data_IF_974694143710
#
_entry.id   IF_974694143710
#
_cell.length_a   1.000
_cell.length_b   1.000
_cell.length_c   1.000
_cell.angle_alpha   90.00
_cell.angle_beta   90.00
_cell.angle_gamma   90.00
#
_symmetry.space_group_name_H-M   'P 1'
#
loop_
_entity.id
_entity.type
_entity.pdbx_description
1 polymer ?
#
# COMPACT_ATOMS: atom_id res chain seq x y z
N UNK A 1 -0.68 -9.72 -1.30
CA UNK A 1 -0.26 -9.09 0.33
C UNK A 1 1.01 -9.58 0.61
N UNK A 2 1.46 -10.96 0.55
CA UNK A 2 2.32 -11.70 0.98
C UNK A 2 4.08 -10.74 1.10
N UNK A 3 3.85 -10.33 -0.44
CA UNK A 3 5.29 -9.57 -0.98
C UNK A 3 5.26 -8.37 -0.20
N UNK A 4 4.11 -7.37 0.43
CA UNK A 4 4.23 -6.54 0.89
C UNK A 4 4.91 -6.94 2.19
N UNK A 5 4.17 -7.41 2.89
CA UNK A 5 4.64 -8.32 4.15
C UNK A 5 6.40 -8.65 4.47
N UNK A 6 6.75 -9.50 3.45
CA UNK A 6 7.99 -9.98 3.19
C UNK A 6 8.87 -8.65 3.04
N UNK A 7 8.46 -7.50 1.79
CA UNK A 7 9.48 -6.21 2.00
C UNK A 7 9.41 -5.45 3.05
N UNK A 8 8.61 -5.50 3.75
CA UNK A 8 8.32 -4.95 5.42
C UNK A 8 9.83 -5.95 6.31
N UNK A 9 9.10 -7.03 6.50
CA UNK A 9 10.39 -7.80 7.22
C UNK A 9 11.97 -7.82 6.43
N UNK A 10 12.15 -7.59 5.28
CA UNK A 10 13.60 -7.50 5.15
C UNK A 10 14.02 -5.59 5.21
N UNK A 11 13.06 -5.06 4.77
CA UNK A 11 13.53 -3.33 5.76
C UNK A 11 13.25 -2.96 6.52
N UNK A 12 13.39 -4.06 7.85
CA UNK A 12 12.87 -3.92 8.92
C UNK A 12 11.68 -2.34 9.23
N UNK A 13 10.81 -2.71 8.67
CA UNK A 13 9.37 -1.16 8.42
C UNK A 13 9.19 -1.70 9.89
N UNK A 14 9.33 -0.02 10.21
CA UNK A 14 8.64 -0.09 12.05
C UNK A 14 6.97 0.54 11.12
N UNK A 15 6.13 -0.38 11.78
CA UNK A 15 4.69 0.13 11.57
C UNK A 15 4.55 1.08 12.46
N UNK A 16 5.01 1.87 12.93
CA UNK A 16 5.05 2.79 14.39
C UNK A 16 3.80 2.23 15.46
N UNK A 17 3.27 3.35 16.45
CA UNK A 17 2.66 3.03 17.70
C UNK A 17 1.25 2.82 16.71
N UNK A 18 0.57 1.34 17.75
CA UNK A 18 -0.71 0.98 17.40
C UNK A 18 -1.82 2.41 17.99
N UNK A 19 -3.01 2.78 17.07
CA UNK A 19 -3.74 3.68 17.39
C UNK A 19 -4.61 2.65 17.97
N UNK A 20 -4.79 3.03 19.14
CA UNK A 20 -6.06 2.98 20.22
C UNK A 20 -7.51 3.68 20.49
N UNK A 21 -7.73 4.51 19.39
CA UNK A 21 -8.85 5.12 19.24
C UNK A 21 -10.26 4.68 18.33
N UNK A 22 -10.94 5.27 18.41
CA UNK A 22 -12.09 5.01 17.86
C UNK A 22 -11.96 5.82 16.05
N UNK A 23 -11.38 5.83 14.89
CA UNK A 23 -11.44 6.39 14.13
C UNK A 23 -12.32 6.87 13.49
N UNK A 24 -13.95 6.57 13.34
CA UNK A 24 -14.85 7.45 13.38
C UNK A 24 -15.36 8.43 14.18
N UNK A 25 -14.92 8.53 15.21
CA UNK A 25 -15.17 9.32 16.11
C UNK A 25 -13.65 11.14 16.38
N UNK A 26 -13.22 10.21 15.66
CA UNK A 26 -11.76 11.59 15.51
C UNK A 26 -12.30 12.93 14.84
N UNK A 27 -11.58 14.08 15.53
CA UNK A 27 -11.97 15.09 14.41
C UNK A 27 -11.02 15.27 13.05
N UNK A 28 -12.03 15.26 11.80
CA UNK A 28 -10.94 16.09 10.70
C UNK A 28 -9.48 16.38 11.26
N UNK A 29 -9.20 16.81 12.14
CA UNK A 29 -7.73 17.21 12.58
C UNK A 29 -6.85 16.27 12.76
N UNK A 30 -7.16 15.58 13.62
CA UNK A 30 -6.82 14.40 14.33
C UNK A 30 -6.86 13.19 13.30
N UNK A 31 -7.60 13.32 11.98
CA UNK A 31 -7.45 12.07 10.89
C UNK A 31 -6.53 12.44 10.14
N UNK A 32 -6.36 13.96 9.96
CA UNK A 32 -4.84 14.18 9.17
C UNK A 32 -3.53 13.76 8.83
N UNK A 33 -3.39 13.25 10.15
CA UNK A 33 -2.22 12.28 10.87
C UNK A 33 -1.81 10.88 10.97
N UNK A 34 -3.33 10.31 10.53
CA UNK A 34 -3.55 9.02 10.43
C UNK A 34 -3.72 8.17 8.83
N UNK A 35 -2.66 7.44 8.35
CA UNK A 35 -2.63 6.86 6.96
C UNK A 35 -3.83 6.27 6.51
N UNK A 36 -4.28 6.82 5.54
CA UNK A 36 -5.99 6.60 4.86
C UNK A 36 -5.19 5.78 3.68
N UNK A 37 -6.36 4.25 3.53
CA UNK A 37 -6.08 3.98 2.08
C UNK A 37 -6.41 4.61 0.91
N UNK A 38 -6.39 4.08 -0.53
CA UNK A 38 -6.54 5.12 -1.78
C UNK A 38 -8.36 5.34 -1.19
N UNK A 39 -8.34 6.35 -2.08
CA UNK A 39 -9.77 7.07 -1.89
C UNK A 39 -10.71 6.41 -3.61
N UNK A 40 -9.77 5.87 -4.34
CA UNK A 40 -10.82 5.24 -5.30
C UNK A 40 -9.94 4.30 -6.23
N UNK A 41 -10.31 3.39 -7.23
CA UNK A 41 -9.30 2.80 -7.65
C UNK A 41 -8.15 2.98 -8.51
N UNK A 42 -8.44 3.97 -9.44
CA UNK A 42 -7.79 4.83 -10.55
C UNK A 42 -6.71 5.69 -9.00
N UNK A 43 -6.91 5.87 -7.63
CA UNK A 43 -5.47 6.29 -6.94
C UNK A 43 -4.99 4.99 -6.76
N UNK A 44 -5.35 4.11 -6.22
CA UNK A 44 -4.87 2.62 -6.24
C UNK A 44 -4.15 2.08 -7.48
N UNK A 45 -4.58 1.92 -8.79
CA UNK A 45 -3.50 1.95 -9.69
C UNK A 45 -2.39 3.10 -10.37
N UNK A 46 -2.84 3.81 -9.98
CA UNK A 46 -1.51 5.18 -9.74
C UNK A 46 -0.53 4.84 -8.18
N UNK A 47 -1.13 4.45 -7.48
CA UNK A 47 0.16 3.84 -6.39
C UNK A 47 0.56 2.71 -6.89
N UNK A 48 0.05 1.87 -7.39
CA UNK A 48 0.73 0.65 -7.71
C UNK A 48 1.55 0.54 -9.03
N UNK A 49 1.39 1.65 -9.95
CA UNK A 49 2.41 2.39 -10.70
C UNK A 49 3.77 2.95 -10.19
N UNK A 50 3.94 3.42 -9.28
CA UNK A 50 4.69 4.21 -8.85
C UNK A 50 5.47 3.08 -7.70
N UNK A 51 4.63 2.45 -6.95
CA UNK A 51 5.39 1.40 -5.58
C UNK A 51 5.21 -0.11 -6.17
N UNK A 52 5.61 -1.01 -6.98
CA UNK A 52 5.16 -2.32 -7.31
C UNK A 52 6.85 -2.65 -7.32
N UNK A 53 7.87 -2.30 -7.00
CA UNK A 53 9.20 -2.55 -6.84
C UNK A 53 9.09 -4.28 -6.28
N UNK A 54 8.48 -4.38 -4.87
CA UNK A 54 8.27 -5.13 -3.82
C UNK A 54 7.54 -6.59 -4.50
N UNK A 55 6.97 -6.46 -5.35
CA UNK A 55 6.22 -7.19 -6.27
C UNK A 55 6.63 -8.49 -7.52
N UNK A 56 7.96 -7.72 -7.44
CA UNK A 56 9.15 -8.02 -8.64
C UNK A 56 9.65 -8.86 -7.89
N UNK A 57 9.89 -8.88 -6.49
CA UNK A 57 11.13 -9.88 -6.15
C UNK A 57 11.04 -11.55 -5.98
N UNK A 58 11.61 -12.02 -6.00
CA UNK A 58 12.03 -13.75 -6.84
C UNK A 58 11.11 -13.75 -8.02
N UNK A 59 10.52 -13.25 -9.12
CA UNK A 59 10.24 -13.09 -10.12
C UNK A 59 8.66 -13.73 -9.65
N UNK A 60 7.95 -13.28 -8.58
CA UNK A 60 6.48 -13.37 -8.78
C UNK A 60 5.23 -12.75 -9.10
N UNK A 61 6.14 -11.56 -9.00
CA UNK A 61 4.88 -10.66 -10.57
C UNK A 61 6.44 -10.66 -11.27
N UNK A 62 5.61 -10.35 -12.83
CA UNK A 62 6.59 -9.89 -14.23
C UNK A 62 6.18 -8.71 -14.20
N UNK A 63 7.07 -8.01 -14.97
CA UNK A 63 6.41 -6.33 -15.33
C UNK A 63 5.28 -6.50 -16.30
N UNK A 64 5.22 -7.39 -17.39
CA UNK A 64 3.93 -7.73 -18.51
C UNK A 64 3.08 -7.81 -17.52
N UNK A 65 2.87 -9.14 -16.71
CA UNK A 65 1.48 -9.15 -15.94
C UNK A 65 1.25 -7.96 -14.99
N UNK A 66 2.59 -7.27 -14.22
CA UNK A 66 1.57 -5.85 -13.74
C UNK A 66 1.41 -4.48 -14.80
N UNK A 67 1.80 -4.49 -15.88
CA UNK A 67 1.47 -3.78 -16.81
C UNK A 67 0.17 -3.91 -17.37
N UNK A 68 -0.36 -4.81 -17.79
CA UNK A 68 -1.36 -5.59 -17.91
C UNK A 68 -2.54 -5.16 -17.37
N UNK A 69 -2.16 -5.70 -15.73
CA UNK A 69 -3.46 -5.29 -14.54
C UNK A 69 -3.61 -3.81 -14.43
N UNK A 70 -2.39 -3.11 -14.61
CA UNK A 70 -2.38 -1.29 -14.64
C UNK A 70 -3.53 -1.17 -15.84
N UNK A 71 -3.34 -1.73 -16.92
CA UNK A 71 -3.72 -1.14 -18.42
C UNK A 71 -5.28 -1.69 -18.48
N UNK A 72 -5.56 -3.01 -17.67
CA UNK A 72 -7.29 -3.48 -17.34
C UNK A 72 -8.01 -2.82 -16.63
N UNK A 73 -7.24 -2.42 -15.71
CA UNK A 73 -8.15 -1.52 -14.77
C UNK A 73 -8.36 0.00 -14.67
#
# INVERSE_FOLDING_TARGET
MLMAGLDGVEKKMDPGQPLNKNIYALTPEELKDIPSVPGSLEESINNLKKDHAFLKKGDVFTQDALDMWIDYK
#
